data_IF_676919556857
#
_entry.id   IF_676919556857
#
_cell.length_a   1.000
_cell.length_b   1.000
_cell.length_c   1.000
_cell.angle_alpha   90.00
_cell.angle_beta   90.00
_cell.angle_gamma   90.00
#
_symmetry.space_group_name_H-M   'P 1'
#
loop_
_entity.id
_entity.type
_entity.pdbx_description
1 polymer ?
#
# COMPACT_ATOMS: atom_id res chain seq x y z
N UNK A 1 -2.41 6.56 -16.19
CA UNK A 1 -3.04 6.70 -15.49
C UNK A 1 -2.90 7.58 -14.68
N UNK A 2 -2.25 7.95 -13.51
CA UNK A 2 -1.94 9.43 -12.63
C UNK A 2 -2.45 10.34 -13.50
N UNK A 3 -1.88 10.71 -14.33
CA UNK A 3 -1.86 11.98 -14.91
C UNK A 3 -3.82 12.32 -15.53
N UNK A 4 -4.62 11.35 -15.82
CA UNK A 4 -5.51 11.17 -16.11
C UNK A 4 -6.77 11.42 -14.75
N UNK A 5 -6.28 10.63 -13.74
CA UNK A 5 -6.88 11.11 -12.29
C UNK A 5 -6.59 12.13 -11.88
N UNK A 6 -5.85 13.23 -12.24
CA UNK A 6 -5.60 14.38 -11.65
C UNK A 6 -6.46 15.78 -12.52
N UNK A 7 -6.75 15.17 -13.56
CA UNK A 7 -7.42 15.75 -14.54
C UNK A 7 -9.08 15.87 -14.76
N UNK A 8 -9.06 14.41 -13.69
CA UNK A 8 -10.89 14.40 -13.94
C UNK A 8 -11.36 14.59 -12.57
N UNK A 9 -11.83 15.95 -12.72
CA UNK A 9 -12.38 16.54 -11.55
C UNK A 9 -13.89 15.68 -11.44
N UNK A 10 -14.49 15.14 -12.21
CA UNK A 10 -15.92 14.60 -12.08
C UNK A 10 -16.13 12.98 -11.42
N UNK A 11 -14.76 12.23 -10.94
CA UNK A 11 -15.12 11.20 -10.47
C UNK A 11 -14.52 11.08 -8.98
N UNK A 12 -15.27 11.86 -8.20
CA UNK A 12 -15.21 11.52 -6.59
C UNK A 12 -14.93 10.55 -5.72
N UNK A 13 -15.49 9.57 -6.49
CA UNK A 13 -15.36 8.20 -6.24
C UNK A 13 -14.69 7.06 -6.83
N UNK A 14 -13.04 7.50 -6.86
CA UNK A 14 -12.27 6.67 -8.09
C UNK A 14 -11.04 6.62 -7.28
N UNK A 15 -10.20 6.04 -6.90
CA UNK A 15 -8.54 5.96 -6.03
C UNK A 15 -8.11 6.67 -7.19
N UNK A 16 -7.00 7.09 -6.84
CA UNK A 16 -5.95 7.90 -8.07
C UNK A 16 -5.19 6.62 -8.48
N UNK A 17 -4.70 5.59 -7.51
CA UNK A 17 -4.06 4.54 -8.55
C UNK A 17 -3.60 3.17 -7.20
N UNK A 18 -3.44 2.34 -7.70
CA UNK A 18 -2.85 1.08 -7.75
C UNK A 18 -1.90 0.52 -8.80
N UNK A 19 -0.67 0.37 -8.11
CA UNK A 19 0.08 -0.28 -8.71
C UNK A 19 1.41 -1.42 -8.40
N UNK A 20 1.39 -2.71 -9.18
CA UNK A 20 2.10 -3.52 -8.67
C UNK A 20 3.30 -3.77 -9.14
N UNK A 21 4.65 -3.64 -8.67
CA UNK A 21 5.65 -4.08 -9.44
C UNK A 21 6.43 -5.69 -9.14
N UNK A 22 6.44 -6.05 -9.84
CA UNK A 22 7.46 -7.43 -10.25
C UNK A 22 8.45 -7.31 -10.57
N UNK A 23 9.40 -8.04 -9.83
CA UNK A 23 10.37 -8.09 -10.37
C UNK A 23 11.77 -8.34 -9.09
N UNK A 24 13.03 -8.94 -9.42
CA UNK A 24 13.76 -8.95 -8.42
C UNK A 24 14.16 -7.73 -7.51
N UNK A 25 14.85 -8.29 -6.16
CA UNK A 25 14.70 -7.08 -5.11
C UNK A 25 15.78 -6.05 -5.48
N UNK A 26 16.82 -6.13 -6.00
CA UNK A 26 17.63 -5.61 -6.33
C UNK A 26 17.37 -4.06 -7.29
N UNK A 27 15.71 -4.22 -8.42
CA UNK A 27 15.75 -3.19 -9.01
C UNK A 27 15.38 -1.81 -8.87
N UNK A 28 15.15 -1.44 -7.14
CA UNK A 28 15.08 -0.60 -7.03
C UNK A 28 13.30 -0.01 -6.89
N UNK A 29 12.55 -1.44 -6.84
CA UNK A 29 11.13 -1.06 -6.29
C UNK A 29 10.78 0.21 -5.07
N UNK A 30 11.46 0.21 -4.06
CA UNK A 30 11.28 1.10 -3.42
C UNK A 30 11.27 2.50 -3.82
N UNK A 31 12.74 1.97 -4.41
CA UNK A 31 13.27 4.25 -4.88
C UNK A 31 11.94 4.25 -5.86
N UNK A 32 11.07 3.81 -6.85
CA UNK A 32 10.08 4.24 -7.37
C UNK A 32 8.76 4.44 -6.84
N UNK A 33 8.39 3.97 -5.51
CA UNK A 33 7.93 4.64 -4.88
C UNK A 33 7.98 6.05 -4.57
N UNK A 34 9.19 6.09 -3.85
CA UNK A 34 9.63 7.17 -3.25
C UNK A 34 9.22 8.37 -4.68
N UNK A 35 9.79 8.08 -5.82
CA UNK A 35 9.73 9.26 -6.74
C UNK A 35 8.69 9.33 -7.22
N UNK A 36 7.26 8.22 -7.36
CA UNK A 36 6.30 8.92 -7.29
C UNK A 36 5.62 9.56 -6.52
N UNK A 37 6.02 9.36 -4.62
CA UNK A 37 5.75 10.29 -3.85
C UNK A 37 6.03 11.59 -3.97
N UNK A 38 7.35 11.93 -4.34
CA UNK A 38 7.88 13.54 -4.43
C UNK A 38 7.27 13.79 -5.65
N UNK A 39 7.03 13.17 -7.05
CA UNK A 39 6.50 13.72 -7.70
C UNK A 39 5.05 13.93 -8.41
N UNK A 40 4.27 13.19 -7.43
CA UNK A 40 2.51 13.43 -7.44
C UNK A 40 2.09 14.17 -6.19
N UNK A 41 2.83 14.31 -5.08
CA UNK A 41 2.61 15.00 -3.60
C UNK A 41 3.90 16.10 -3.37
N UNK A 42 4.35 16.37 -4.06
CA UNK A 42 5.63 17.32 -3.96
C UNK A 42 6.27 16.79 -2.60
N UNK A 43 6.59 15.68 -1.81
CA UNK A 43 6.99 15.21 -0.85
C UNK A 43 7.30 14.04 -0.84
N UNK A 44 8.43 13.83 -0.32
CA UNK A 44 8.94 12.60 -0.05
C UNK A 44 8.30 11.66 1.29
N UNK A 45 8.05 12.77 1.93
CA UNK A 45 7.75 12.24 3.25
C UNK A 45 6.54 11.70 2.89
N UNK A 46 5.34 12.15 2.47
CA UNK A 46 3.94 11.40 1.63
C UNK A 46 4.35 9.90 1.39
N UNK A 47 5.47 9.43 1.93
CA UNK A 47 5.57 7.93 1.26
C UNK A 47 5.45 7.55 2.70
N UNK A 48 4.60 6.29 2.87
CA UNK A 48 3.92 5.19 4.16
C UNK A 48 4.44 3.87 3.46
N UNK A 49 5.46 3.60 4.21
CA UNK A 49 6.16 1.99 3.60
C UNK A 49 6.22 0.72 5.10
N UNK A 50 5.02 -0.10 4.53
CA UNK A 50 4.94 -1.74 5.49
C UNK A 50 6.08 -2.62 4.59
N UNK A 51 6.55 -2.76 5.51
CA UNK A 51 6.88 -4.59 5.04
C UNK A 51 6.73 -5.37 5.45
N UNK A 52 6.01 -6.11 4.59
CA UNK A 52 4.68 -7.56 4.03
C UNK A 52 5.76 -8.73 5.44
N UNK A 53 7.02 -8.56 5.75
CA UNK A 53 7.88 -9.87 6.05
C UNK A 53 7.85 -9.28 7.80
N UNK A 54 6.59 -8.44 8.45
CA UNK A 54 6.54 -8.16 9.57
C UNK A 54 5.34 -8.25 10.05
N UNK A 55 4.63 -9.23 8.82
CA UNK A 55 2.86 -9.29 8.56
C UNK A 55 2.70 -10.03 8.08
N UNK A 56 3.59 -11.50 8.61
CA UNK A 56 3.64 -12.94 8.16
C UNK A 56 2.74 -14.04 9.15
N UNK A 57 2.83 -13.26 10.51
CA UNK A 57 1.94 -14.13 11.37
C UNK A 57 0.36 -13.49 11.21
N UNK A 58 -0.76 -14.70 11.38
CA UNK A 58 -1.82 -14.70 11.30
C UNK A 58 -2.74 -13.60 12.25
N UNK A 59 -1.82 -13.51 13.14
CA UNK A 59 -2.21 -11.97 13.77
C UNK A 59 -2.08 -10.78 13.91
N UNK A 60 -1.06 -11.02 12.61
CA UNK A 60 -0.50 -9.29 12.07
C UNK A 60 -1.62 -8.46 11.55
N UNK A 61 -2.94 -9.13 11.20
CA UNK A 61 -4.09 -8.10 10.44
C UNK A 61 -4.18 -6.91 11.91
N UNK A 62 -3.94 -7.58 13.33
CA UNK A 62 -4.29 -6.52 14.55
C UNK A 62 -3.44 -5.32 14.26
N UNK A 63 -2.13 -5.59 14.19
CA UNK A 63 -0.90 -4.54 14.16
C UNK A 63 -1.35 -3.75 13.02
N UNK A 64 -1.95 -4.49 12.13
CA UNK A 64 -1.97 -3.33 10.48
C UNK A 64 -3.27 -2.60 10.77
N UNK A 65 -4.57 -2.71 11.12
CA UNK A 65 -5.64 -2.29 11.44
C UNK A 65 -5.64 -2.10 12.63
N UNK A 66 -5.95 -2.68 13.61
CA UNK A 66 -6.12 -2.63 15.04
C UNK A 66 -4.83 -2.60 16.20
N UNK A 67 -5.39 -1.62 17.18
CA UNK A 67 -4.05 -2.12 18.35
C UNK A 67 -5.53 -2.45 19.42
N UNK A 68 -4.71 -3.99 19.63
CA UNK A 68 -5.57 -5.13 20.60
C UNK A 68 -5.34 -4.22 22.30
N UNK A 69 -6.97 -4.27 22.71
CA UNK A 69 -6.47 -3.68 24.33
C UNK A 69 -5.85 -4.24 24.87
N UNK A 70 -5.33 -3.08 25.67
CA UNK A 70 -3.91 -3.14 26.93
C UNK A 70 -2.49 -3.64 26.11
N UNK A 71 -2.55 -2.99 24.85
CA UNK A 71 -0.95 -2.74 24.29
C UNK A 71 -0.89 -1.04 23.81
N UNK A 72 0.65 -0.55 24.34
CA UNK A 72 0.88 0.80 24.07
C UNK A 72 0.23 0.88 23.00
N UNK A 73 -0.51 1.95 22.01
CA UNK A 73 -1.19 2.38 21.51
C UNK A 73 -2.52 1.78 20.93
N UNK A 74 -3.74 1.44 21.76
CA UNK A 74 -4.47 1.10 21.41
C UNK A 74 -5.37 1.90 21.55
N UNK A 75 -5.37 3.41 22.05
CA UNK A 75 -6.12 4.65 21.35
C UNK A 75 -5.68 4.63 20.33
N UNK A 76 -4.69 4.80 19.43
CA UNK A 76 -3.73 5.28 18.40
C UNK A 76 -4.76 4.73 17.24
N UNK A 77 -5.04 3.39 17.29
CA UNK A 77 -5.80 2.50 16.23
C UNK A 77 -4.54 1.52 15.50
N UNK A 78 -4.63 0.90 14.39
CA UNK A 78 -3.73 0.24 13.69
C UNK A 78 -2.80 0.79 13.12
N UNK A 79 -1.43 0.40 12.50
CA UNK A 79 -0.36 1.72 12.15
C UNK A 79 -1.23 1.87 10.19
N UNK A 80 -2.08 1.33 10.03
CA UNK A 80 -2.34 1.65 8.29
C UNK A 80 -3.34 2.51 8.63
N UNK A 81 -4.35 2.04 9.26
CA UNK A 81 -5.65 2.92 9.73
C UNK A 81 -4.68 4.37 10.28
N UNK A 82 -4.14 4.44 10.67
CA UNK A 82 -3.80 5.99 11.77
C UNK A 82 -3.12 6.45 10.54
N UNK A 83 -2.25 5.65 10.06
CA UNK A 83 -1.22 6.38 9.20
C UNK A 83 -2.21 7.38 8.04
N UNK A 84 -2.94 6.37 7.39
CA UNK A 84 -3.97 7.19 6.70
C UNK A 84 -4.58 8.48 7.25
N UNK A 85 -5.51 8.33 8.30
CA UNK A 85 -6.09 8.92 8.99
C UNK A 85 -4.53 10.65 8.97
N UNK A 86 -3.57 10.39 9.18
CA UNK A 86 -2.73 11.80 9.81
C UNK A 86 -2.68 12.28 8.04
N UNK A 87 -1.94 11.34 7.43
CA UNK A 87 -1.79 11.37 5.74
C UNK A 87 -2.52 11.28 4.63
N UNK A 88 -3.84 11.41 4.52
CA UNK A 88 -4.73 11.03 3.74
C UNK A 88 -4.28 11.10 1.81
N UNK A 89 -3.19 12.05 1.74
CA UNK A 89 -3.12 12.42 0.34
C UNK A 89 -1.11 12.25 0.65
N UNK A 90 -1.31 10.48 0.09
CA UNK A 90 0.03 9.55 0.44
C UNK A 90 0.27 8.45 -0.65
N UNK A 91 1.38 7.98 -0.63
CA UNK A 91 2.09 6.87 -1.57
C UNK A 91 1.73 5.89 -0.54
N UNK A 92 1.33 4.62 -0.34
CA UNK A 92 1.48 3.67 0.22
C UNK A 92 1.65 2.46 -0.57
N UNK A 93 3.09 1.89 0.11
CA UNK A 93 3.83 0.81 -0.45
C UNK A 93 4.20 -0.42 0.65
N UNK A 94 3.43 -1.20 -0.13
CA UNK A 94 3.80 -2.23 0.72
C UNK A 94 4.26 -3.27 -0.24
N UNK A 95 5.74 -2.95 0.55
CA UNK A 95 6.76 -4.12 -0.25
C UNK A 95 6.63 -5.66 0.57
N UNK A 96 7.03 -6.56 -0.72
CA UNK A 96 7.52 -7.61 -1.01
C UNK A 96 6.25 -8.34 -0.04
N UNK A 97 4.71 -7.88 -1.06
CA UNK A 97 3.40 -8.88 -0.58
C UNK A 97 3.07 -10.39 -0.61
N UNK A 98 4.28 -10.73 -1.02
CA UNK A 98 3.99 -12.14 -1.23
C UNK A 98 4.48 -12.93 -0.06
N UNK A 99 5.19 -12.12 1.30
CA UNK A 99 5.18 -12.78 2.62
C UNK A 99 4.15 -12.30 3.55
N UNK A 100 3.13 -11.80 3.09
CA UNK A 100 2.27 -11.15 4.23
C UNK A 100 1.26 -12.91 4.46
N UNK A 101 0.64 -12.54 5.28
CA UNK A 101 -0.14 -13.50 5.91
C UNK A 101 -1.01 -13.72 5.22
N UNK A 102 -2.32 -14.62 4.85
CA UNK A 102 -3.43 -14.93 3.90
C UNK A 102 -4.49 -13.57 4.47
N UNK A 103 -4.70 -13.44 5.97
CA UNK A 103 -5.59 -12.54 6.31
C UNK A 103 -5.29 -11.00 5.91
N UNK A 104 -3.79 -10.46 6.30
CA UNK A 104 -3.25 -9.69 5.41
C UNK A 104 -3.65 -9.31 4.10
N UNK A 105 -3.60 -10.48 3.28
CA UNK A 105 -3.63 -10.02 1.53
C UNK A 105 -5.14 -10.06 1.72
N UNK A 106 -6.38 -10.75 2.40
CA UNK A 106 -7.68 -10.27 2.17
C UNK A 106 -7.94 -8.82 2.61
N UNK A 107 -7.29 -8.64 3.63
CA UNK A 107 -7.49 -6.94 3.55
C UNK A 107 -7.11 -5.99 2.67
N UNK A 108 -6.03 -5.87 1.87
CA UNK A 108 -5.61 -5.29 0.96
C UNK A 108 -6.30 -5.80 -0.44
N UNK A 109 -7.13 -6.77 -0.63
CA UNK A 109 -8.01 -6.77 -1.65
C UNK A 109 -9.12 -6.05 -1.07
N UNK A 110 -9.51 -6.31 0.23
CA UNK A 110 -11.08 -5.15 0.46
C UNK A 110 -10.57 -3.70 0.11
N UNK A 111 -9.62 -3.29 0.30
CA UNK A 111 -8.64 -2.31 0.17
C UNK A 111 -8.95 -1.54 -1.19
N UNK A 112 -8.15 -2.30 -1.96
CA UNK A 112 -8.37 -2.01 -3.20
C UNK A 112 -9.63 -1.99 -4.31
N UNK A 113 -11.07 -2.65 -3.60
CA UNK A 113 -12.10 -3.05 -4.25
C UNK A 113 -12.53 -1.80 -3.72
N UNK A 114 -13.09 -1.98 -2.28
CA UNK A 114 -13.64 -0.74 -1.75
C UNK A 114 -13.34 0.46 -1.47
N UNK A 115 -11.75 0.80 -1.61
CA UNK A 115 -11.00 2.02 -1.09
C UNK A 115 -11.63 2.59 0.04
N UNK A 116 -11.63 2.15 1.03
CA UNK A 116 -12.46 1.92 2.79
C UNK A 116 -11.57 0.74 3.33
N UNK A 117 -11.78 1.14 4.94
CA UNK A 117 -11.66 0.24 5.56
C UNK A 117 -12.11 0.61 6.90
N UNK A 118 -12.55 0.27 7.84
CA UNK A 118 -12.76 0.25 8.98
C UNK A 118 -12.57 -0.52 9.93
N UNK A 119 -12.02 0.81 11.34
CA UNK A 119 -10.84 0.73 12.25
C UNK A 119 -11.64 -0.30 12.78
N UNK A 120 -11.20 -0.54 14.13
CA UNK A 120 -11.54 -1.61 15.48
C UNK A 120 -12.43 -0.48 16.06
N UNK A 121 -12.65 0.56 16.10
CA UNK A 121 -13.59 1.77 16.24
C UNK A 121 -14.68 2.20 15.80
N UNK A 122 -14.99 0.97 14.38
CA UNK A 122 -15.84 1.24 13.80
C UNK A 122 -15.76 2.62 12.36
N UNK A 123 -14.58 3.03 12.78
CA UNK A 123 -14.01 4.21 11.95
C UNK A 123 -14.20 4.01 10.50
N UNK A 124 -14.06 4.84 9.72
CA UNK A 124 -14.45 4.69 8.06
C UNK A 124 -13.10 5.29 8.03
N UNK A 125 -11.99 4.48 7.54
CA UNK A 125 -10.90 5.30 6.85
C UNK A 125 -10.71 5.11 5.12
N UNK A 126 -10.73 6.59 4.78
CA UNK A 126 -10.81 6.38 3.02
C UNK A 126 -9.34 6.71 2.45
N UNK A 127 -9.39 5.55 1.45
CA UNK A 127 -8.02 5.59 0.92
C UNK A 127 -8.25 5.97 -0.59
N UNK A 128 -9.50 6.62 -0.91
CA UNK A 128 -9.21 7.20 -2.08
C UNK A 128 -8.51 8.57 -2.83
N UNK A 129 -7.74 9.05 -1.60
CA UNK A 129 -6.67 10.53 -1.85
C UNK A 129 -5.70 9.48 -2.26
N UNK A 130 -5.32 8.40 -1.70
CA UNK A 130 -3.92 7.75 -1.84
C UNK A 130 -3.41 7.10 -2.88
N UNK A 131 -2.25 6.94 -3.18
CA UNK A 131 -2.17 6.02 -4.45
C UNK A 131 -1.38 4.30 -3.75
N UNK A 132 -1.49 3.46 -4.05
CA UNK A 132 -1.20 2.20 -3.38
C UNK A 132 -0.20 1.67 -4.73
N UNK A 133 1.00 1.15 -3.96
CA UNK A 133 2.29 0.80 -4.33
C UNK A 133 2.48 -0.62 -3.79
N UNK A 134 2.64 -2.14 -4.50
CA UNK A 134 2.55 -3.56 -3.89
C UNK A 134 4.08 -3.67 -4.61
N UNK A 135 4.85 -4.20 -4.28
CA UNK A 135 6.13 -4.60 -4.98
C UNK A 135 6.13 -6.35 -4.63
N UNK A 136 6.20 -7.54 -5.52
CA UNK A 136 6.62 -8.45 -5.21
C UNK A 136 7.85 -8.91 -5.69
N UNK A 137 8.52 -9.89 -5.62
CA UNK A 137 9.92 -10.98 -5.76
C UNK A 137 9.21 -11.99 -6.22
N UNK A 138 7.99 -12.52 -7.06
CA UNK A 138 7.74 -13.58 -7.36
C UNK A 138 8.09 -13.43 -8.71
N UNK A 139 8.35 -14.39 -9.30
CA UNK A 139 9.09 -14.85 -10.61
C UNK A 139 10.55 -13.81 -10.88
N UNK A 140 10.93 -13.51 -10.06
CA UNK A 140 12.58 -13.00 -10.12
C UNK A 140 13.11 -13.91 -10.69
N UNK A 141 13.19 -15.51 -10.50
CA UNK A 141 13.56 -16.39 -11.21
C UNK A 141 13.69 -16.12 -12.78
N UNK A 142 12.69 -16.14 -13.26
CA UNK A 142 12.51 -16.04 -14.98
C UNK A 142 13.29 -14.86 -15.32
N UNK A 143 13.33 -14.00 -14.79
CA UNK A 143 13.57 -12.42 -15.44
C UNK A 143 15.20 -12.22 -15.46
N UNK A 144 15.89 -13.67 -14.17
CA UNK A 144 17.40 -13.48 -14.44
C UNK A 144 17.69 -14.44 -15.85
N UNK A 145 16.65 -15.41 -16.53
CA UNK A 145 17.09 -15.44 -17.84
C UNK A 145 16.65 -14.85 -18.84
N UNK A 146 16.15 -13.64 -19.29
CA UNK A 146 15.62 -12.58 -19.78
C UNK A 146 15.81 -11.32 -19.90
N UNK A 147 16.78 -10.69 -20.29
CA UNK A 147 16.86 -9.10 -20.08
C UNK A 147 15.91 -8.69 -19.23
N UNK A 148 15.66 -7.92 -18.36
CA UNK A 148 14.95 -6.73 -17.72
C UNK A 148 14.15 -6.13 -18.23
N UNK A 149 12.73 -6.57 -18.26
CA UNK A 149 11.38 -5.93 -18.37
C UNK A 149 10.46 -6.18 -17.49
N UNK A 150 10.45 -4.57 -16.71
CA UNK A 150 9.56 -3.95 -16.26
C UNK A 150 8.12 -4.29 -16.36
N UNK A 151 7.40 -5.19 -15.74
CA UNK A 151 5.64 -5.25 -16.60
C UNK A 151 5.41 -4.34 -15.74
N UNK A 152 5.05 -3.11 -16.15
CA UNK A 152 3.72 -2.28 -15.82
C UNK A 152 2.00 -2.99 -15.65
N UNK A 153 1.57 -3.72 -15.65
CA UNK A 153 -0.36 -4.28 -15.37
C UNK A 153 -1.17 -3.25 -14.77
N UNK A 154 -1.72 -2.05 -15.16
CA UNK A 154 -2.41 -1.23 -15.36
C UNK A 154 -3.73 -1.96 -15.15
#
# INVERSE_FOLDING_TARGET
TLTRSRLSVIQKNKPMGSFLFLGPSWVGKPFLAKLIANKYFWDEQALIRFDMSEFMEKYSVSKLIWSPAGYVGYDEGGNLTEAIRRKPYSVILFDEIEKASHDVLNILLQILDEWILKDSKGRIVDFKSTIIVMTSNIGSEEFSKKQTKIWIKI
#
